data_IF_304020392545
#
_entry.id   IF_304020392545
#
_cell.length_a   1.000
_cell.length_b   1.000
_cell.length_c   1.000
_cell.angle_alpha   90.00
_cell.angle_beta   90.00
_cell.angle_gamma   90.00
#
_symmetry.space_group_name_H-M   'P 1'
#
loop_
_entity.id
_entity.type
_entity.pdbx_description
1 polymer ?
#
# COMPACT_ATOMS: atom_id res chain seq x y z
N UNK A 1 26.46 10.20 -13.04
CA UNK A 1 26.37 9.19 -13.81
C UNK A 1 27.40 9.50 -15.36
N UNK A 2 28.15 9.24 -15.49
CA UNK A 2 29.52 9.42 -16.85
C UNK A 2 28.83 9.19 -17.82
N UNK A 3 28.40 10.00 -18.31
CA UNK A 3 27.77 9.85 -19.99
C UNK A 3 28.28 8.73 -21.27
N UNK A 4 29.80 8.89 -20.78
CA UNK A 4 30.48 7.58 -21.45
C UNK A 4 29.86 6.36 -21.10
N UNK A 5 29.98 5.86 -19.52
CA UNK A 5 29.62 4.56 -19.48
C UNK A 5 28.36 4.31 -19.79
N UNK A 6 27.28 5.14 -19.97
CA UNK A 6 26.19 5.23 -20.55
C UNK A 6 26.28 4.51 -22.45
N UNK A 7 27.19 5.41 -22.65
CA UNK A 7 26.90 5.38 -24.37
C UNK A 7 27.60 3.84 -24.44
N UNK A 8 28.72 3.07 -24.00
CA UNK A 8 29.15 2.07 -23.62
C UNK A 8 28.40 1.12 -23.86
N UNK A 9 27.76 1.03 -22.57
CA UNK A 9 26.50 0.21 -22.27
C UNK A 9 25.40 0.24 -23.79
N UNK A 10 24.75 1.29 -24.32
CA UNK A 10 23.97 1.47 -25.50
C UNK A 10 24.89 0.63 -26.52
N UNK A 11 25.77 0.95 -26.75
CA UNK A 11 26.61 0.01 -27.75
C UNK A 11 26.74 -1.40 -27.68
N UNK A 12 26.93 -1.49 -26.33
CA UNK A 12 26.96 -3.08 -25.81
C UNK A 12 25.57 -4.14 -25.79
N UNK A 13 24.19 -2.88 -25.84
CA UNK A 13 22.85 -3.33 -26.15
C UNK A 13 22.63 -3.71 -27.62
N UNK A 14 23.53 -3.57 -28.47
CA UNK A 14 23.01 -4.15 -29.83
C UNK A 14 23.26 -5.04 -30.47
N UNK A 15 22.31 -6.05 -30.91
CA UNK A 15 22.27 -7.28 -31.22
C UNK A 15 23.15 -7.77 -32.99
N UNK A 16 24.06 -7.22 -32.42
CA UNK A 16 25.53 -7.37 -34.14
C UNK A 16 25.15 -9.03 -34.47
N UNK A 17 25.20 -9.33 -35.36
CA UNK A 17 25.39 -10.77 -36.08
C UNK A 17 26.32 -11.52 -35.82
N UNK A 18 27.61 -10.49 -35.45
CA UNK A 18 29.01 -11.36 -35.45
C UNK A 18 29.47 -11.41 -33.53
N UNK A 19 28.28 -10.83 -32.59
CA UNK A 19 28.45 -11.18 -31.47
C UNK A 19 27.13 -12.02 -30.75
N UNK A 20 27.97 -13.24 -29.91
CA UNK A 20 27.33 -14.35 -29.06
C UNK A 20 26.70 -13.36 -27.78
N UNK A 21 26.93 -12.82 -27.41
CA UNK A 21 26.89 -11.81 -26.28
C UNK A 21 26.06 -10.89 -26.27
N UNK A 22 24.92 -10.22 -25.48
CA UNK A 22 23.99 -9.30 -25.70
C UNK A 22 24.10 -8.56 -24.10
N UNK A 23 24.09 -7.69 -24.26
CA UNK A 23 23.15 -6.66 -22.78
C UNK A 23 22.31 -6.23 -22.54
N UNK A 24 21.46 -7.52 -22.15
CA UNK A 24 19.84 -6.93 -21.64
C UNK A 24 19.44 -5.69 -21.05
N UNK A 25 20.53 -5.55 -19.87
CA UNK A 25 19.77 -4.39 -19.07
C UNK A 25 21.07 -3.76 -17.78
N UNK A 26 20.45 -3.13 -16.94
CA UNK A 26 21.05 -2.56 -15.98
C UNK A 26 19.63 -2.52 -14.93
N UNK A 27 20.25 -2.62 -13.50
CA UNK A 27 19.26 -2.83 -12.53
C UNK A 27 20.14 -1.26 -11.91
N UNK A 28 18.63 -0.83 -10.99
CA UNK A 28 19.05 0.90 -9.96
C UNK A 28 20.43 0.37 -9.29
N UNK A 29 20.76 -0.56 -8.78
CA UNK A 29 22.35 -1.06 -8.55
C UNK A 29 23.51 -0.87 -8.87
N UNK A 30 23.44 -1.03 -10.04
CA UNK A 30 24.26 -1.12 -11.39
C UNK A 30 25.31 -1.88 -12.23
N UNK A 31 24.11 -3.45 -11.45
CA UNK A 31 24.72 -4.34 -11.96
C UNK A 31 24.31 -4.88 -13.53
N UNK A 32 24.86 -5.45 -13.98
CA UNK A 32 24.61 -5.58 -15.73
C UNK A 32 24.27 -7.30 -15.75
N UNK A 33 22.88 -6.98 -16.87
CA UNK A 33 22.39 -8.85 -17.11
C UNK A 33 22.56 -9.11 -18.79
N UNK A 34 23.36 -9.74 -18.93
CA UNK A 34 23.76 -10.69 -20.58
C UNK A 34 22.87 -11.61 -20.43
N UNK A 35 22.39 -12.31 -21.69
CA UNK A 35 21.86 -13.09 -22.55
C UNK A 35 23.22 -13.62 -23.65
N UNK A 36 23.48 -14.83 -23.72
CA UNK A 36 24.43 -15.16 -24.54
C UNK A 36 24.06 -17.00 -25.32
N UNK A 37 24.86 -16.97 -26.27
CA UNK A 37 24.76 -18.82 -26.62
C UNK A 37 25.78 -19.58 -26.18
N UNK A 38 25.48 -20.38 -25.42
CA UNK A 38 26.51 -21.01 -25.29
C UNK A 38 27.32 -22.13 -26.39
N UNK A 39 28.39 -22.30 -25.80
CA UNK A 39 28.97 -23.29 -27.09
C UNK A 39 28.78 -24.85 -26.91
N UNK A 40 28.26 -25.11 -25.40
CA UNK A 40 27.73 -26.68 -25.32
C UNK A 40 26.41 -26.72 -25.60
N UNK A 41 25.52 -25.66 -26.12
CA UNK A 41 24.28 -25.81 -25.96
C UNK A 41 23.85 -24.92 -26.70
N UNK A 42 23.87 -24.77 -27.86
CA UNK A 42 23.53 -23.75 -28.66
C UNK A 42 21.72 -23.82 -28.93
N UNK A 43 21.29 -24.59 -28.67
CA UNK A 43 19.59 -24.42 -28.72
C UNK A 43 19.12 -23.62 -27.47
N UNK A 44 19.60 -23.71 -26.39
CA UNK A 44 19.07 -22.13 -25.34
C UNK A 44 19.93 -20.84 -25.20
N UNK A 45 19.39 -20.58 -25.37
CA UNK A 45 20.07 -18.66 -24.69
C UNK A 45 20.42 -19.16 -22.87
N UNK A 46 21.35 -18.39 -22.95
CA UNK A 46 21.44 -18.18 -21.67
C UNK A 46 21.61 -17.24 -20.46
N UNK A 47 21.31 -17.19 -19.35
CA UNK A 47 21.31 -15.45 -18.91
C UNK A 47 22.13 -15.62 -17.31
N UNK A 48 22.91 -14.17 -17.70
CA UNK A 48 23.62 -14.54 -16.13
C UNK A 48 23.55 -12.70 -15.70
N UNK A 49 23.93 -12.68 -14.52
CA UNK A 49 24.00 -11.07 -13.84
C UNK A 49 26.06 -11.20 -13.95
N UNK A 50 26.20 -9.71 -14.01
CA UNK A 50 27.66 -9.31 -13.73
C UNK A 50 26.97 -8.14 -12.57
N UNK A 51 28.17 -8.25 -11.40
CA UNK A 51 27.70 -7.07 -10.47
C UNK A 51 28.31 -6.08 -10.86
N UNK A 52 28.01 -5.12 -10.11
CA UNK A 52 28.96 -3.67 -10.74
C UNK A 52 30.27 -3.81 -10.05
N UNK A 53 31.26 -3.49 -10.88
CA UNK A 53 32.76 -3.27 -11.12
C UNK A 53 33.05 -3.08 -9.58
N UNK A 54 33.86 -4.05 -8.77
CA UNK A 54 34.28 -4.35 -7.54
C UNK A 54 33.74 -4.90 -6.54
N UNK A 55 32.38 -5.79 -6.63
CA UNK A 55 31.56 -6.05 -6.33
C UNK A 55 31.74 -8.01 -6.61
N UNK A 56 31.97 -8.93 -5.66
CA UNK A 56 31.61 -10.48 -6.17
C UNK A 56 30.11 -10.74 -5.91
N UNK A 57 29.70 -11.15 -6.16
CA UNK A 57 28.05 -11.99 -5.57
C UNK A 57 28.28 -13.06 -5.28
N UNK A 58 28.17 -13.40 -3.67
CA UNK A 58 27.84 -14.33 -3.24
C UNK A 58 27.10 -15.07 -3.28
N UNK A 59 26.77 -16.48 -3.06
CA UNK A 59 25.78 -17.25 -3.47
C UNK A 59 24.34 -16.88 -2.73
N UNK A 60 24.62 -16.61 -1.21
CA UNK A 60 23.70 -16.11 -0.13
C UNK A 60 22.73 -14.66 -0.73
N UNK A 61 23.59 -13.76 -1.26
CA UNK A 61 23.24 -12.38 -1.75
C UNK A 61 22.40 -12.13 -2.87
N UNK A 62 22.88 -13.35 -3.83
CA UNK A 62 21.50 -12.72 -4.45
C UNK A 62 20.19 -12.72 -4.56
N UNK A 63 19.59 -13.42 -3.44
CA UNK A 63 18.56 -12.49 -3.12
C UNK A 63 18.09 -11.48 -2.50
N UNK A 64 19.51 -11.19 -2.22
CA UNK A 64 18.94 -9.14 -1.77
C UNK A 64 19.89 -8.43 -2.60
N UNK A 65 20.53 -8.69 -3.39
CA UNK A 65 21.11 -8.13 -4.51
C UNK A 65 20.48 -7.76 -5.73
N UNK A 66 19.63 -8.63 -6.05
CA UNK A 66 19.01 -9.03 -7.41
C UNK A 66 17.84 -8.50 -7.14
N UNK A 67 16.86 -7.62 -7.95
CA UNK A 67 15.06 -7.38 -8.23
C UNK A 67 14.92 -8.60 -8.32
N UNK A 68 13.76 -8.97 -7.82
CA UNK A 68 12.42 -9.85 -8.12
C UNK A 68 12.31 -10.21 -9.43
N UNK A 69 12.24 -8.66 -10.32
CA UNK A 69 12.29 -8.65 -11.57
C UNK A 69 12.82 -9.39 -12.32
N UNK A 70 14.21 -9.10 -12.35
CA UNK A 70 15.25 -9.73 -12.67
C UNK A 70 15.60 -11.30 -12.60
N UNK A 71 15.02 -11.43 -11.30
CA UNK A 71 14.66 -12.68 -11.04
C UNK A 71 14.31 -13.51 -12.19
N UNK A 72 13.22 -13.07 -12.43
CA UNK A 72 12.04 -13.68 -13.32
C UNK A 72 12.63 -13.90 -14.34
N UNK A 73 13.63 -13.07 -14.66
CA UNK A 73 13.63 -12.60 -16.16
C UNK A 73 15.21 -13.94 -16.26
N UNK A 74 16.12 -14.21 -15.64
CA UNK A 74 17.17 -14.85 -15.22
C UNK A 74 16.50 -16.20 -14.99
N UNK A 75 15.46 -16.39 -14.35
CA UNK A 75 14.64 -17.82 -14.74
C UNK A 75 14.21 -18.33 -15.57
N UNK A 76 14.13 -17.27 -16.61
CA UNK A 76 12.94 -17.27 -17.79
C UNK A 76 11.69 -17.95 -17.51
N UNK A 77 11.18 -16.83 -16.62
CA UNK A 77 9.93 -17.14 -16.52
C UNK A 77 9.22 -15.94 -17.29
N UNK A 78 9.73 -15.17 -17.64
CA UNK A 78 9.95 -13.82 -18.06
C UNK A 78 10.58 -13.87 -19.60
N UNK A 79 9.65 -13.32 -20.83
CA UNK A 79 10.74 -13.28 -21.94
C UNK A 79 11.02 -12.09 -22.02
N UNK A 80 10.87 -10.79 -21.63
CA UNK A 80 11.49 -10.08 -22.08
C UNK A 80 12.31 -9.00 -20.35
N UNK A 81 13.12 -8.45 -20.65
CA UNK A 81 13.75 -7.59 -19.35
C UNK A 81 12.67 -6.57 -19.53
N UNK A 82 13.23 -6.81 -17.32
CA UNK A 82 12.79 -5.62 -17.31
C UNK A 82 13.20 -4.18 -17.31
N UNK A 83 12.38 -3.02 -17.62
CA UNK A 83 12.71 -1.98 -18.29
C UNK A 83 12.87 -0.91 -17.11
N UNK A 84 13.83 -0.21 -17.12
CA UNK A 84 13.92 1.20 -16.64
C UNK A 84 12.92 1.70 -15.34
N UNK A 85 12.16 2.13 -16.03
CA UNK A 85 10.17 2.48 -15.64
C UNK A 85 9.67 1.46 -14.54
N UNK A 86 9.78 0.20 -15.40
CA UNK A 86 9.35 -0.79 -14.32
C UNK A 86 9.75 -0.85 -12.97
N UNK A 87 11.45 -0.97 -13.07
CA UNK A 87 12.11 -0.97 -11.92
C UNK A 87 11.71 0.05 -10.94
N UNK A 88 12.10 1.39 -11.49
CA UNK A 88 11.56 2.26 -10.80
C UNK A 88 9.87 2.50 -10.10
N UNK A 89 9.11 1.98 -11.06
CA UNK A 89 7.70 2.01 -10.17
C UNK A 89 7.61 0.42 -9.12
N UNK A 90 8.02 -0.49 -9.35
CA UNK A 90 8.59 -1.18 -8.08
C UNK A 90 8.75 -0.45 -6.88
N UNK A 91 9.94 -0.04 -6.95
CA UNK A 91 10.13 0.68 -5.51
C UNK A 91 9.32 1.52 -5.07
N UNK A 92 8.60 2.33 -6.03
CA UNK A 92 7.24 2.85 -5.70
C UNK A 92 6.39 2.28 -5.41
N UNK A 93 5.58 1.07 -5.63
CA UNK A 93 4.68 0.34 -5.16
C UNK A 93 5.16 -0.48 -3.48
N UNK A 94 6.23 -0.91 -3.68
CA UNK A 94 6.96 -1.15 -2.15
C UNK A 94 6.77 0.16 -1.23
N UNK A 95 6.90 1.23 -1.58
CA UNK A 95 7.41 2.34 -0.60
C UNK A 95 5.49 2.71 0.09
N UNK A 96 4.90 2.64 -1.26
CA UNK A 96 3.45 2.84 -0.77
C UNK A 96 2.69 1.65 0.02
N UNK A 97 3.16 0.31 -0.45
CA UNK A 97 2.60 -1.20 0.34
C UNK A 97 2.73 -0.53 1.46
N UNK A 98 4.37 -0.32 2.24
CA UNK A 98 4.88 -0.30 3.30
C UNK A 98 3.99 0.88 4.37
N UNK A 99 4.02 2.10 3.58
CA UNK A 99 3.00 3.04 4.45
C UNK A 99 1.04 2.27 4.42
N UNK A 100 0.76 1.77 3.38
CA UNK A 100 -0.73 1.46 3.74
C UNK A 100 -0.75 0.02 4.82
N UNK A 101 0.67 -0.76 4.89
CA UNK A 101 0.64 -1.91 5.96
C UNK A 101 0.67 -1.09 7.19
N UNK A 102 1.46 0.06 7.68
CA UNK A 102 1.66 0.88 8.46
C UNK A 102 0.07 1.55 8.76
N UNK A 103 -0.56 2.24 7.81
CA UNK A 103 -2.02 2.70 8.33
C UNK A 103 -2.82 1.77 8.29
N UNK A 104 -3.02 0.19 8.04
CA UNK A 104 -3.34 -0.84 8.57
C UNK A 104 -3.49 -1.19 9.99
N UNK A 105 -1.81 -1.49 10.35
CA UNK A 105 -1.92 -2.12 11.75
C UNK A 105 -2.60 -1.04 12.45
N UNK A 106 -1.80 0.80 12.40
CA UNK A 106 -2.87 1.24 13.19
C UNK A 106 -4.08 1.38 13.10
N UNK A 107 -4.70 1.15 12.22
CA UNK A 107 -6.25 0.59 12.40
C UNK A 107 -6.91 -1.03 13.47
N UNK A 108 -5.64 -1.52 13.36
CA UNK A 108 -5.73 -2.86 13.74
C UNK A 108 -5.74 -2.87 15.24
N UNK A 109 -4.51 -2.24 15.69
CA UNK A 109 -4.20 -1.79 16.93
C UNK A 109 -5.38 -0.67 18.20
N UNK A 110 -6.10 0.22 16.93
CA UNK A 110 -7.03 0.91 17.63
C UNK A 110 -8.09 -0.22 17.58
N UNK A 111 -8.82 -0.78 17.20
CA UNK A 111 -9.84 -1.92 16.78
C UNK A 111 -9.52 -2.93 17.95
N UNK A 112 -7.92 -3.06 18.48
CA UNK A 112 -8.07 -4.11 19.75
C UNK A 112 -8.53 -3.86 20.87
N UNK A 113 -8.43 -2.41 21.15
CA UNK A 113 -8.27 -1.76 22.07
C UNK A 113 -9.76 -1.59 22.71
N UNK A 114 -10.65 -1.47 21.46
CA UNK A 114 -12.25 -1.62 21.54
C UNK A 114 -12.71 -3.15 22.29
N UNK A 115 -11.86 -3.47 21.84
CA UNK A 115 -12.76 -5.27 21.85
C UNK A 115 -12.34 -5.76 23.23
N UNK A 116 -11.10 -5.38 24.26
CA UNK A 116 -10.41 -5.41 25.04
C UNK A 116 -10.55 -4.19 26.55
N UNK A 117 -11.82 -3.78 25.70
CA UNK A 117 -12.05 -2.86 27.36
C UNK A 117 -13.30 -4.07 27.39
N UNK A 118 -13.45 -5.16 28.02
CA UNK A 118 -14.96 -5.79 28.80
C UNK A 118 -15.31 -4.69 29.64
N UNK A 119 -16.73 -4.54 30.07
CA UNK A 119 -17.26 -3.69 30.51
C UNK A 119 -16.85 -3.83 32.42
N UNK A 120 -16.15 -2.65 32.21
CA UNK A 120 -15.78 -2.85 34.24
C UNK A 120 -16.64 -1.56 34.63
N UNK A 121 -17.22 -1.05 34.20
CA UNK A 121 -18.31 0.22 35.24
C UNK A 121 -19.64 0.00 34.60
N UNK A 122 -20.28 -1.08 34.99
CA UNK A 122 -21.56 -1.13 35.40
C UNK A 122 -22.12 -2.18 36.33
N UNK A 123 -21.52 -1.88 37.74
CA UNK A 123 -22.07 -2.05 39.17
C UNK A 123 -20.88 -1.29 39.91
N UNK A 124 -21.20 -0.61 40.64
CA UNK A 124 -22.77 0.05 41.08
C UNK A 124 -22.19 1.34 42.01
N UNK A 125 -23.95 1.80 41.50
CA UNK A 125 -24.17 3.06 41.85
C UNK A 125 -26.01 3.05 41.83
N UNK A 126 -26.79 2.09 42.44
CA UNK A 126 -27.99 2.38 43.07
C UNK A 126 -28.09 2.99 44.18
N UNK A 127 -28.13 4.50 44.33
CA UNK A 127 -29.14 5.63 45.25
C UNK A 127 -29.49 6.82 44.90
N UNK A 128 -30.07 7.24 44.66
CA UNK A 128 -30.47 9.32 44.56
C UNK A 128 -31.41 9.17 43.53
N UNK A 129 -32.31 9.43 43.16
CA UNK A 129 -32.97 9.68 42.76
C UNK A 129 -33.44 11.79 43.52
N UNK A 130 -32.25 12.43 42.85
CA UNK A 130 -32.14 13.70 43.43
C UNK A 130 -31.49 14.89 42.45
N UNK A 131 -31.55 14.71 41.08
CA UNK A 131 -31.32 15.45 40.06
C UNK A 131 -31.86 16.38 39.02
N UNK A 132 -32.81 16.46 39.11
CA UNK A 132 -33.70 17.13 38.02
C UNK A 132 -34.27 18.64 38.44
N UNK A 133 -34.18 19.03 39.58
CA UNK A 133 -34.54 20.45 39.72
C UNK A 133 -34.05 21.45 39.33
N UNK A 134 -32.45 20.66 39.89
CA UNK A 134 -30.79 21.84 39.38
C UNK A 134 -31.28 22.52 38.23
N UNK A 135 -30.80 21.65 36.66
CA UNK A 135 -30.95 22.35 35.68
C UNK A 135 -32.15 22.80 35.13
N UNK A 136 -33.39 23.02 35.95
CA UNK A 136 -34.71 23.76 35.47
C UNK A 136 -34.31 25.38 35.89
N UNK A 137 -33.41 25.86 37.26
CA UNK A 137 -33.50 26.93 37.16
C UNK A 137 -32.39 27.84 36.47
N UNK A 138 -31.50 27.03 36.36
CA UNK A 138 -30.44 27.63 35.56
C UNK A 138 -30.49 28.26 34.37
N UNK A 139 -31.73 27.83 33.48
CA UNK A 139 -32.14 27.82 32.30
C UNK A 139 -33.00 29.01 32.65
N UNK A 140 -33.84 29.25 33.52
CA UNK A 140 -34.69 30.86 33.58
C UNK A 140 -33.80 31.93 34.06
N UNK A 141 -32.90 31.89 34.53
CA UNK A 141 -31.84 32.52 34.92
C UNK A 141 -31.06 33.41 33.61
N UNK A 142 -30.62 32.70 32.76
CA UNK A 142 -30.02 32.77 31.47
C UNK A 142 -31.01 33.66 30.68
N UNK A 143 -32.15 33.16 30.58
CA UNK A 143 -33.10 33.68 29.69
C UNK A 143 -33.84 34.77 30.05
N UNK A 144 -33.89 35.16 31.17
CA UNK A 144 -34.15 36.44 32.04
C UNK A 144 -33.09 37.80 31.95
N UNK A 145 -31.74 37.53 31.67
CA UNK A 145 -31.01 38.05 31.47
C UNK A 145 -30.05 38.62 30.17
N UNK A 146 -31.28 38.08 28.96
CA UNK A 146 -30.91 38.59 27.68
C UNK A 146 -32.10 39.48 27.24
N UNK A 147 -33.00 39.92 28.07
CA UNK A 147 -34.05 40.77 27.53
C UNK A 147 -34.24 42.03 28.04
N UNK A 148 -32.47 42.48 28.96
CA UNK A 148 -32.40 43.78 29.61
C UNK A 148 -30.93 44.27 28.72
N UNK A 149 -30.87 44.14 27.39
CA UNK A 149 -29.60 45.34 27.32
C UNK A 149 -29.60 45.53 25.90
N UNK A 150 -30.86 46.82 25.61
CA UNK A 150 -30.30 47.84 24.72
C UNK A 150 -29.14 48.46 24.65
N UNK A 151 -28.29 48.58 23.72
CA UNK A 151 -27.57 49.34 23.25
C UNK A 151 -26.02 49.70 22.54
N UNK A 152 -25.71 49.39 21.15
CA UNK A 152 -24.46 49.42 20.90
C UNK A 152 -23.85 48.82 19.73
N UNK A 153 -24.38 49.67 18.17
CA UNK A 153 -23.20 49.27 17.27
C UNK A 153 -21.93 50.22 17.32
N UNK A 154 -20.75 49.84 16.82
CA UNK A 154 -20.73 49.62 14.98
C UNK A 154 -19.93 48.91 15.07
N UNK A 155 -19.51 48.09 13.66
CA UNK A 155 -19.92 48.25 12.01
C UNK A 155 -19.28 46.75 11.16
N UNK A 156 -19.65 46.86 10.27
CA UNK A 156 -19.22 46.19 9.29
C UNK A 156 -17.50 46.32 8.64
N UNK A 157 -17.29 44.66 8.47
CA UNK A 157 -16.40 44.12 7.46
C UNK A 157 -16.95 42.76 6.94
N UNK A 158 -17.54 43.07 5.75
CA UNK A 158 -18.09 42.12 4.84
C UNK A 158 -16.75 41.73 3.95
N UNK A 159 -16.68 40.11 4.58
CA UNK A 159 -15.84 39.67 3.67
C UNK A 159 -16.35 38.35 3.33
N UNK A 160 -17.17 38.16 2.03
CA UNK A 160 -17.62 37.03 1.39
C UNK A 160 -16.51 36.04 1.37
N UNK A 161 -16.93 35.05 2.63
CA UNK A 161 -16.30 33.28 2.70
C UNK A 161 -17.33 32.82 1.74
N UNK A 162 -17.35 32.31 0.11
CA UNK A 162 -17.54 31.40 -0.14
C UNK A 162 -17.70 29.82 0.18
N UNK A 163 -18.25 29.33 0.81
CA UNK A 163 -18.57 28.34 1.37
C UNK A 163 -18.18 26.89 0.39
N UNK A 164 -16.68 27.12 0.09
CA UNK A 164 -16.90 25.58 -1.16
C UNK A 164 -16.78 24.59 -0.09
N UNK A 165 -18.09 23.94 -0.97
CA UNK A 165 -18.58 22.36 -1.16
C UNK A 165 -17.28 21.21 -0.97
N UNK A 166 -16.84 20.95 0.10
CA UNK A 166 -15.43 20.10 0.16
C UNK A 166 -16.63 18.68 -0.41
N UNK A 167 -16.38 18.23 -1.75
CA UNK A 167 -16.99 17.17 -2.45
C UNK A 167 -16.13 15.64 -1.49
N UNK A 168 -17.00 15.00 -1.06
CA UNK A 168 -16.63 13.91 -0.49
C UNK A 168 -15.51 13.34 -0.66
N UNK A 169 -14.38 13.05 -0.09
CA UNK A 169 -13.60 11.72 -0.63
C UNK A 169 -13.81 10.95 -1.26
N UNK A 170 -12.73 10.31 -2.63
CA UNK A 170 -13.35 9.32 -3.01
C UNK A 170 -13.38 8.24 -2.52
N UNK A 171 -12.56 7.80 -1.07
CA UNK A 171 -12.61 6.71 -0.30
C UNK A 171 -13.57 6.81 0.40
N UNK A 172 -14.31 7.44 0.95
CA UNK A 172 -15.81 7.45 1.37
C UNK A 172 -16.76 6.74 1.17
N UNK A 173 -17.19 7.42 0.03
CA UNK A 173 -18.20 7.21 -0.46
C UNK A 173 -17.98 5.37 -1.01
N UNK A 174 -16.63 4.93 -1.26
CA UNK A 174 -16.50 3.69 -1.72
C UNK A 174 -17.09 2.51 -0.43
N UNK A 175 -16.23 3.14 0.89
CA UNK A 175 -16.96 2.78 2.42
C UNK A 175 -17.82 2.47 2.61
N UNK A 176 -18.63 3.65 2.06
CA UNK A 176 -20.45 3.51 2.75
C UNK A 176 -21.12 2.45 1.51
N UNK A 177 -20.66 2.56 0.19
CA UNK A 177 -20.94 1.05 -0.58
C UNK A 177 -20.66 0.12 0.15
N UNK A 178 -19.43 0.09 0.90
CA UNK A 178 -18.90 -1.82 1.51
C UNK A 178 -19.67 -1.82 2.46
N UNK A 179 -20.22 -0.75 3.36
CA UNK A 179 -20.86 -1.28 4.43
C UNK A 179 -22.24 -1.43 4.14
N UNK A 180 -22.82 -0.77 2.92
CA UNK A 180 -24.37 -1.44 2.99
C UNK A 180 -24.02 -2.82 2.26
N UNK A 181 -23.02 -2.84 1.28
CA UNK A 181 -23.01 -4.68 0.79
C UNK A 181 -22.08 -4.96 1.95
N UNK A 182 -21.93 -5.25 3.16
CA UNK A 182 -21.79 -5.76 4.33
C UNK A 182 -22.27 -7.44 4.72
N UNK A 183 -22.73 -7.84 3.59
CA UNK A 183 -22.55 -9.48 3.38
C UNK A 183 -21.60 -10.01 3.31
N UNK A 184 -20.76 -10.51 4.23
CA UNK A 184 -19.48 -11.22 4.22
C UNK A 184 -19.46 -12.13 2.95
N UNK A 185 -18.47 -12.04 1.99
CA UNK A 185 -18.60 -12.86 0.43
C UNK A 185 -18.30 -14.18 0.54
N UNK A 186 -18.10 -14.83 2.03
CA UNK A 186 -18.32 -16.24 2.21
C UNK A 186 -19.46 -16.64 3.34
N UNK A 187 -20.50 -15.54 3.68
CA UNK A 187 -21.36 -16.01 4.59
C UNK A 187 -22.66 -17.43 4.16
N UNK A 188 -22.22 -17.78 2.80
CA UNK A 188 -23.28 -19.06 2.62
C UNK A 188 -21.98 -20.10 2.06
N UNK A 189 -21.03 -20.07 2.01
CA UNK A 189 -20.01 -21.05 1.64
C UNK A 189 -20.09 -22.19 2.88
N UNK A 190 -20.81 -23.18 2.26
CA UNK A 190 -20.37 -24.41 3.30
C UNK A 190 -19.65 -25.02 1.73
N UNK A 191 -18.53 -25.97 2.47
CA UNK A 191 -17.74 -26.68 1.76
C UNK A 191 -18.83 -28.37 1.61
N UNK A 192 -18.91 -28.67 0.63
CA UNK A 192 -19.12 -30.13 0.54
C UNK A 192 -18.08 -30.77 0.95
N UNK A 193 -19.20 -32.07 1.69
CA UNK A 193 -18.10 -33.02 2.53
C UNK A 193 -17.93 -34.11 1.71
N UNK A 194 -16.21 -33.83 1.54
CA UNK A 194 -15.25 -35.15 0.62
C UNK A 194 -15.80 -36.93 1.09
N UNK A 195 -16.46 -37.12 -0.23
CA UNK A 195 -16.72 -39.00 -0.22
C UNK A 195 -15.84 -39.29 -1.05
N UNK A 196 -14.93 -40.22 -0.47
CA UNK A 196 -14.20 -41.12 -1.10
C UNK A 196 -14.61 -41.58 -2.46
N UNK A 197 -14.11 -41.77 -3.52
CA UNK A 197 -14.60 -42.96 -4.58
C UNK A 197 -14.60 -44.56 -4.31
N UNK A 198 -15.28 -45.18 -4.44
CA UNK A 198 -15.49 -46.60 -3.37
C UNK A 198 -14.40 -47.25 -4.45
N UNK A 199 -14.01 -48.06 -3.77
CA UNK A 199 -12.63 -49.20 -4.44
C UNK A 199 -13.15 -50.53 -5.20
N UNK A 200 -12.83 -50.02 -6.56
CA UNK A 200 -12.78 -50.95 -7.73
C UNK A 200 -12.40 -52.53 -7.32
N UNK A 201 -12.96 -53.32 -7.75
CA UNK A 201 -12.69 -54.84 -7.76
C UNK A 201 -12.42 -55.40 -8.90
#
# INVERSE_FOLDING_TARGET
MSTLSNLWLKWKSLRLPWRRTFLAGRDLHGNTYWEFRSPSSPTRMRRIVKAASGSHIHHSDIQALVSPLWHQWLRHTRADAPSMQEQEGDVMRQIQLKEGARLADARWESKKRYIETPAREKDEGVTGTRGHEAQRRVSEEVRRGMERGLGGRPEEVVGDVKKAEQKPDPWEVERQKQKNTASNPGGGFQPEAWTPPPRRR
#
